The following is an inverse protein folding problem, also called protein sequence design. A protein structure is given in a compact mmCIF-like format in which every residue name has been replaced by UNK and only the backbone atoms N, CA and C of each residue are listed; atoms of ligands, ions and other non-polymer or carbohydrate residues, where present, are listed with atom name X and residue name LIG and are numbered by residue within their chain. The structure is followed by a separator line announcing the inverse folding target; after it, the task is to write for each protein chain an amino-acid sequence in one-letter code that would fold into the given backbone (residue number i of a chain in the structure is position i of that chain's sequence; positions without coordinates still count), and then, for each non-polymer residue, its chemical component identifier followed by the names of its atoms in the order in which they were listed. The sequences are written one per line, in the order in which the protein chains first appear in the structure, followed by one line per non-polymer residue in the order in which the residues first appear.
data_IF_506314415289
#
_entry.id   IF_506314415289
#
_cell.length_a   1.000
_cell.length_b   1.000
_cell.length_c   1.000
_cell.angle_alpha   90.00
_cell.angle_beta   90.00
_cell.angle_gamma   90.00
#
_symmetry.space_group_name_H-M   'P 1'
#
loop_
_entity.id
_entity.type
_entity.pdbx_description
1 polymer ?
#
# COMPACT_ATOMS: atom_id res chain seq x y z
N UNK A 1 2.23 17.03 -11.58
CA UNK A 1 0.88 17.15 -12.40
C UNK A 1 0.13 17.98 -11.77
N UNK A 2 -0.63 19.27 -12.28
CA UNK A 2 -1.71 20.02 -11.58
C UNK A 2 -2.24 20.37 -12.87
N UNK A 3 -4.02 20.54 -12.32
CA UNK A 3 -5.00 20.99 -13.68
C UNK A 3 -4.73 22.42 -13.50
N UNK A 4 -4.80 22.64 -15.07
CA UNK A 4 -4.55 24.31 -15.53
C UNK A 4 -5.71 25.09 -16.09
N UNK A 5 -6.51 24.11 -17.18
CA UNK A 5 -7.63 24.51 -17.63
C UNK A 5 -8.82 23.08 -17.34
N UNK A 6 -10.06 23.54 -17.38
CA UNK A 6 -10.90 22.80 -16.94
C UNK A 6 -12.16 23.46 -18.07
N UNK A 7 -12.75 22.43 -18.84
CA UNK A 7 -14.01 22.91 -19.92
C UNK A 7 -14.81 21.12 -19.77
N UNK A 8 -16.02 21.88 -19.45
CA UNK A 8 -17.08 20.24 -18.94
C UNK A 8 -18.36 21.06 -19.57
N UNK A 9 -18.44 20.15 -20.92
CA UNK A 9 -19.84 20.52 -21.76
C UNK A 9 -20.59 19.10 -21.63
N UNK A 10 -22.34 19.69 -21.25
CA UNK A 10 -23.27 18.56 -21.38
C UNK A 10 -23.12 17.28 -20.04
N UNK A 11 -21.91 17.55 -19.20
CA UNK A 11 -22.50 16.86 -18.20
C UNK A 11 -23.23 16.68 -17.42
N UNK A 12 -23.92 14.78 -17.21
CA UNK A 12 -25.20 14.68 -16.80
C UNK A 12 -26.62 15.86 -16.57
N UNK A 13 -27.04 15.54 -18.00
CA UNK A 13 -27.49 15.97 -18.40
C UNK A 13 -29.29 16.66 -17.51
N UNK A 14 -29.21 17.85 -17.68
CA UNK A 14 -30.58 18.65 -16.74
C UNK A 14 -29.64 19.09 -15.32
N UNK A 15 -28.55 18.92 -14.99
CA UNK A 15 -28.38 20.06 -13.36
C UNK A 15 -26.96 21.11 -13.99
N UNK A 16 -26.31 20.58 -15.31
CA UNK A 16 -24.97 21.53 -15.33
C UNK A 16 -25.16 22.53 -17.07
N UNK A 17 -25.21 23.53 -16.85
CA UNK A 17 -24.65 24.77 -17.75
C UNK A 17 -23.32 24.71 -17.78
N UNK A 18 -23.14 24.55 -19.10
CA UNK A 18 -21.81 24.23 -19.09
C UNK A 18 -20.87 25.20 -18.59
N UNK A 19 -19.65 24.92 -18.46
CA UNK A 19 -18.18 25.45 -17.00
C UNK A 19 -17.15 25.35 -17.95
N UNK A 20 -16.31 26.25 -18.52
CA UNK A 20 -14.95 26.87 -18.81
C UNK A 20 -14.58 27.23 -17.92
N UNK A 21 -13.66 27.03 -17.35
CA UNK A 21 -12.21 27.84 -15.98
C UNK A 21 -11.24 27.31 -17.05
N UNK A 22 -10.36 28.62 -17.38
CA UNK A 22 -8.94 28.77 -17.54
C UNK A 22 -8.20 29.38 -16.76
N UNK A 23 -6.66 29.68 -16.75
CA UNK A 23 -5.82 30.08 -15.49
C UNK A 23 -5.71 29.99 -14.46
N UNK A 24 -6.03 28.47 -14.06
CA UNK A 24 -6.26 28.33 -12.55
C UNK A 24 -4.72 28.53 -12.60
N UNK A 25 -4.71 29.29 -11.41
CA UNK A 25 -3.36 29.89 -10.90
C UNK A 25 -3.86 30.19 -9.18
N UNK A 26 -2.49 29.75 -8.45
CA UNK A 26 -2.46 29.68 -6.87
C UNK A 26 -2.46 28.66 -6.27
N UNK A 27 -2.31 28.06 -5.17
CA UNK A 27 -1.67 27.18 -4.37
C UNK A 27 -3.67 26.75 -3.98
N UNK A 28 -4.65 27.51 -4.02
CA UNK A 28 -5.64 26.96 -3.43
C UNK A 28 -7.21 28.12 -3.98
N UNK A 29 -7.84 27.52 -4.38
CA UNK A 29 -9.13 27.65 -5.40
C UNK A 29 -10.26 27.46 -4.11
N UNK A 30 -11.06 28.25 -4.38
CA UNK A 30 -12.66 28.11 -3.68
C UNK A 30 -13.86 28.59 -4.71
N UNK A 31 -14.28 27.42 -4.34
CA UNK A 31 -15.48 27.52 -5.57
C UNK A 31 -16.79 27.84 -4.49
N UNK A 32 -17.27 28.98 -4.33
CA UNK A 32 -18.37 29.35 -4.04
C UNK A 32 -19.33 29.84 -4.88
N UNK A 33 -20.85 29.50 -3.90
CA UNK A 33 -22.15 29.74 -4.67
C UNK A 33 -23.51 28.97 -3.74
N UNK A 34 -24.59 29.22 -4.06
CA UNK A 34 -25.49 28.58 -3.20
C UNK A 34 -25.88 27.01 -3.76
N UNK A 35 -27.26 26.36 -2.72
CA UNK A 35 -27.14 25.05 -3.14
C UNK A 35 -28.02 24.96 -5.21
N UNK A 36 -27.19 23.78 -5.53
CA UNK A 36 -27.36 23.52 -7.25
C UNK A 36 -27.07 24.56 -7.87
N UNK A 37 -25.81 25.10 -7.50
CA UNK A 37 -24.98 26.21 -8.89
C UNK A 37 -23.84 25.01 -9.54
N UNK A 38 -24.17 23.76 -9.00
CA UNK A 38 -23.04 22.75 -9.84
C UNK A 38 -21.81 22.98 -9.39
N UNK A 39 -21.25 23.07 -7.76
CA UNK A 39 -20.37 23.03 -7.27
C UNK A 39 -19.73 21.34 -7.24
N UNK A 40 -20.78 20.43 -6.27
CA UNK A 40 -20.51 19.11 -6.35
C UNK A 40 -20.23 18.16 -7.78
N UNK A 41 -21.41 19.30 -8.78
CA UNK A 41 -21.18 18.60 -10.35
C UNK A 41 -19.67 18.77 -10.84
N UNK A 42 -18.83 20.07 -10.77
CA UNK A 42 -17.84 19.98 -11.03
C UNK A 42 -16.67 19.39 -10.58
N UNK A 43 -17.01 18.85 -9.31
CA UNK A 43 -16.12 17.65 -8.76
C UNK A 43 -16.15 16.80 -9.20
N UNK A 44 -17.35 15.86 -9.81
CA UNK A 44 -17.86 14.91 -10.20
C UNK A 44 -17.31 15.00 -11.43
N UNK A 45 -17.42 16.41 -12.87
CA UNK A 45 -16.77 16.14 -13.46
C UNK A 45 -14.97 16.09 -13.89
N UNK A 46 -14.06 16.38 -12.71
CA UNK A 46 -13.10 16.18 -12.89
C UNK A 46 -12.96 14.76 -12.43
N UNK A 47 -13.53 14.14 -11.41
CA UNK A 47 -13.39 12.65 -11.10
C UNK A 47 -13.90 12.11 -12.36
N UNK A 48 -14.96 11.96 -13.13
CA UNK A 48 -15.89 11.67 -14.04
C UNK A 48 -14.35 11.62 -15.11
N UNK A 49 -13.84 12.54 -15.38
CA UNK A 49 -12.58 12.87 -16.62
C UNK A 49 -10.97 11.88 -16.09
N UNK A 50 -10.86 12.01 -14.63
CA UNK A 50 -9.85 11.15 -14.16
C UNK A 50 -9.85 9.98 -14.20
N UNK A 51 -10.87 9.41 -13.65
CA UNK A 51 -11.23 7.86 -13.51
C UNK A 51 -12.15 7.23 -13.36
N UNK A 52 -13.07 7.90 -14.39
CA UNK A 52 -14.55 7.28 -15.18
C UNK A 52 -15.50 7.36 -14.19
N UNK A 53 -16.75 6.99 -15.00
CA UNK A 53 -17.85 7.13 -14.59
C UNK A 53 -18.03 6.51 -13.67
N UNK A 54 -17.65 5.32 -12.81
CA UNK A 54 -17.96 4.35 -11.78
C UNK A 54 -16.97 5.07 -10.41
N UNK A 55 -16.61 6.38 -10.45
CA UNK A 55 -16.13 7.11 -9.26
C UNK A 55 -16.40 7.79 -9.12
N UNK A 56 -17.64 8.68 -9.98
CA UNK A 56 -18.24 9.77 -9.59
C UNK A 56 -19.04 9.25 -8.29
N UNK A 57 -19.58 10.61 -7.21
CA UNK A 57 -20.25 10.72 -6.28
C UNK A 57 -21.43 10.89 -6.38
N UNK A 58 -22.63 9.50 -5.93
CA UNK A 58 -23.69 10.25 -5.64
C UNK A 58 -24.47 10.54 -7.33
N UNK A 59 -23.76 10.52 -8.20
CA UNK A 59 -24.11 10.97 -9.86
C UNK A 59 -24.31 9.85 -10.88
N UNK A 60 -25.75 9.91 -11.21
CA UNK A 60 -25.54 9.09 -12.37
C UNK A 60 -25.27 9.54 -13.83
N UNK A 61 -23.90 9.69 -13.89
CA UNK A 61 -23.65 9.91 -15.25
C UNK A 61 -24.31 10.00 -16.23
N UNK A 62 -24.68 10.95 -17.17
CA UNK A 62 -25.89 11.17 -18.63
C UNK A 62 -25.02 10.06 -19.70
N UNK A 63 -25.18 9.86 -20.65
CA UNK A 63 -24.94 9.54 -21.89
C UNK A 63 -24.02 10.11 -22.76
N UNK A 64 -24.12 11.95 -22.39
CA UNK A 64 -23.69 12.45 -23.32
C UNK A 64 -22.95 13.37 -22.32
N UNK A 65 -21.31 13.37 -21.98
CA UNK A 65 -20.77 14.01 -20.99
C UNK A 65 -19.06 14.14 -21.73
N UNK A 66 -18.64 15.52 -21.52
CA UNK A 66 -18.02 15.96 -22.24
C UNK A 66 -17.13 16.76 -21.54
N UNK A 67 -15.97 15.96 -20.87
CA UNK A 67 -14.90 16.90 -20.17
C UNK A 67 -13.46 16.95 -20.68
N UNK A 68 -12.98 18.15 -20.47
CA UNK A 68 -11.49 17.81 -21.00
C UNK A 68 -10.87 19.17 -19.96
N UNK A 69 -9.50 18.02 -19.44
CA UNK A 69 -8.62 18.79 -18.19
C UNK A 69 -7.54 19.20 -18.92
N UNK A 70 -7.18 20.35 -19.25
CA UNK A 70 -5.50 20.32 -19.40
C UNK A 70 -4.59 20.40 -17.90
N UNK A 71 -3.34 20.26 -18.28
CA UNK A 71 -2.22 20.36 -17.07
C UNK A 71 -1.48 21.14 -17.45
N UNK A 72 -0.53 21.34 -16.15
CA UNK A 72 0.73 22.42 -16.27
C UNK A 72 1.68 21.93 -16.79
N UNK A 73 1.40 20.87 -17.58
CA UNK A 73 2.57 19.91 -18.37
C UNK A 73 2.50 19.93 -19.71
N UNK A 74 1.46 20.86 -20.40
CA UNK A 74 1.17 21.20 -21.64
C UNK A 74 -0.11 19.44 -22.06
N UNK A 75 0.01 18.55 -20.98
CA UNK A 75 -0.86 17.47 -21.48
C UNK A 75 -2.11 18.11 -21.66
N UNK A 76 -3.27 17.38 -22.04
CA UNK A 76 -4.53 17.65 -22.18
C UNK A 76 -4.96 15.64 -22.23
N UNK A 77 -6.30 15.96 -21.43
CA UNK A 77 -7.10 14.93 -21.50
C UNK A 77 -8.86 14.88 -21.85
N UNK A 78 -9.09 14.63 -22.65
CA UNK A 78 -10.82 14.51 -22.73
C UNK A 78 -11.16 13.31 -22.40
N UNK A 79 -12.38 13.23 -22.20
CA UNK A 79 -13.28 11.91 -21.89
C UNK A 79 -14.89 12.33 -22.05
N UNK A 80 -15.50 11.65 -23.53
CA UNK A 80 -16.59 11.88 -23.47
C UNK A 80 -16.91 10.89 -24.86
N UNK A 81 -18.16 11.87 -25.81
CA UNK A 81 -18.40 10.67 -26.69
C UNK A 81 -17.99 11.57 -27.99
N UNK A 82 -16.81 11.01 -29.31
CA UNK A 82 -17.36 9.78 -29.42
C UNK A 82 -16.40 8.83 -28.29
N UNK A 83 -14.99 9.03 -28.60
CA UNK A 83 -13.93 8.39 -27.47
C UNK A 83 -12.79 9.39 -26.65
N UNK A 84 -12.24 8.95 -25.84
CA UNK A 84 -11.27 9.35 -25.26
C UNK A 84 -9.77 10.10 -25.59
N UNK A 85 -9.71 11.45 -25.47
CA UNK A 85 -8.38 11.64 -26.35
C UNK A 85 -7.55 11.96 -25.60
N UNK A 86 -6.23 11.90 -25.80
CA UNK A 86 -5.39 12.47 -24.94
C UNK A 86 -3.99 13.20 -25.78
N UNK A 87 -3.76 14.26 -25.20
CA UNK A 87 -2.70 14.94 -25.87
C UNK A 87 -1.02 15.67 -24.78
N UNK A 88 -0.09 15.02 -25.50
CA UNK A 88 1.92 15.65 -24.35
C UNK A 88 2.50 15.97 -24.96
N UNK A 89 1.82 17.00 -26.16
CA UNK A 89 2.47 17.39 -27.48
C UNK A 89 3.65 16.63 -28.20
N UNK A 90 3.78 15.52 -27.91
CA UNK A 90 4.59 15.03 -29.15
C UNK A 90 3.48 14.08 -29.88
N UNK A 91 2.28 13.43 -29.15
CA UNK A 91 1.53 13.05 -29.71
C UNK A 91 -0.06 12.92 -29.70
N UNK A 92 -1.22 12.39 -30.28
CA UNK A 92 -2.64 12.80 -30.27
C UNK A 92 -3.19 10.89 -30.16
N UNK A 93 -3.64 10.81 -28.92
CA UNK A 93 -3.76 9.48 -28.81
C UNK A 93 -5.76 9.36 -29.05
N UNK A 94 -6.24 8.16 -29.39
CA UNK A 94 -7.30 8.38 -29.36
C UNK A 94 -7.87 7.26 -28.45
N UNK A 95 -9.05 6.71 -27.86
CA UNK A 95 -10.01 5.59 -27.26
C UNK A 95 -9.63 4.77 -26.38
N UNK A 96 -8.94 4.04 -26.36
CA UNK A 96 -8.48 2.55 -25.38
C UNK A 96 -7.31 3.29 -24.92
N UNK A 97 -6.30 3.77 -26.00
CA UNK A 97 -4.73 3.69 -25.77
C UNK A 97 -4.66 5.11 -25.02
N UNK A 98 -5.03 6.56 -25.42
CA UNK A 98 -5.45 7.41 -24.55
C UNK A 98 -5.51 7.33 -23.08
N UNK A 99 -6.34 6.28 -22.90
CA UNK A 99 -7.36 6.00 -21.63
C UNK A 99 -6.19 5.22 -20.67
N UNK A 100 -5.14 4.14 -21.36
CA UNK A 100 -4.29 3.95 -20.82
C UNK A 100 -3.07 4.25 -20.35
N UNK A 101 -2.58 5.32 -21.53
CA UNK A 101 -1.61 6.23 -21.14
C UNK A 101 -1.94 7.20 -20.38
N UNK A 102 -3.26 7.85 -20.27
CA UNK A 102 -3.33 8.82 -19.15
C UNK A 102 -3.24 7.95 -17.76
N UNK A 103 -3.95 7.04 -17.74
CA UNK A 103 -3.94 5.99 -16.59
C UNK A 103 -2.70 6.12 -15.65
N UNK A 104 -1.46 5.29 -17.03
CA UNK A 104 -0.71 5.42 -16.28
C UNK A 104 0.30 6.57 -15.84
N UNK A 105 -0.29 7.35 -16.56
CA UNK A 105 0.70 8.95 -16.08
C UNK A 105 -0.29 9.53 -14.89
N UNK A 106 -1.18 9.22 -14.09
CA UNK A 106 -2.29 9.61 -13.15
C UNK A 106 -1.60 8.18 -12.02
N UNK A 107 -1.48 7.62 -12.33
CA UNK A 107 -1.13 6.31 -10.99
C UNK A 107 -1.78 6.01 -10.71
N UNK A 108 -1.99 5.25 -9.49
CA UNK A 108 -3.48 4.73 -8.59
C UNK A 108 -4.67 5.23 -8.38
N UNK A 109 -5.60 5.04 -8.98
CA UNK A 109 -6.77 5.38 -9.05
C UNK A 109 -7.15 5.61 -7.33
N UNK A 110 -7.05 4.59 -6.54
CA UNK A 110 -7.30 5.01 -5.09
C UNK A 110 -6.32 6.12 -4.66
N UNK A 111 -5.57 6.33 -4.71
CA UNK A 111 -4.81 7.24 -4.31
C UNK A 111 -5.26 8.40 -4.41
N UNK A 112 -5.59 8.91 -5.85
CA UNK A 112 -6.31 9.69 -6.35
C UNK A 112 -7.30 10.37 -6.28
N UNK A 113 -8.62 9.32 -5.99
CA UNK A 113 -9.79 9.31 -5.23
C UNK A 113 -9.92 9.94 -3.86
N UNK A 114 -8.61 9.47 -3.45
CA UNK A 114 -8.30 9.45 -1.88
C UNK A 114 -8.31 11.20 -1.48
N UNK A 115 -8.00 12.06 -2.95
CA UNK A 115 -8.02 13.65 -2.31
C UNK A 115 -9.32 14.42 -2.73
N UNK A 116 -10.39 13.82 -3.26
CA UNK A 116 -11.76 14.37 -3.32
C UNK A 116 -12.52 13.92 -1.81
N UNK A 117 -12.18 14.65 -0.96
CA UNK A 117 -13.40 14.37 0.20
C UNK A 117 -14.43 14.86 0.14
N UNK A 118 -15.34 14.09 0.82
CA UNK A 118 -16.95 14.65 1.05
C UNK A 118 -17.31 15.29 1.87
N UNK A 119 -18.12 16.05 1.90
CA UNK A 119 -18.55 16.94 2.85
C UNK A 119 -18.91 16.45 4.40
N UNK A 120 -19.96 15.24 3.21
CA UNK A 120 -20.80 14.38 4.66
C UNK A 120 -19.35 12.97 5.44
N UNK A 121 -19.40 13.31 6.75
CA UNK A 121 -18.58 12.27 7.47
C UNK A 121 -18.28 11.08 7.11
N UNK A 122 -19.75 10.43 6.94
CA UNK A 122 -19.60 9.40 6.47
C UNK A 122 -19.71 8.70 5.12
N UNK A 123 -19.36 9.55 4.61
CA UNK A 123 -19.08 9.74 3.07
C UNK A 123 -17.38 9.75 2.66
N UNK A 124 -16.68 9.61 4.19
CA UNK A 124 -15.19 10.20 3.32
C UNK A 124 -14.33 8.83 3.83
N UNK A 125 -13.38 9.22 2.52
CA UNK A 125 -12.63 8.03 1.78
C UNK A 125 -12.55 7.25 3.47
N UNK A 126 -12.14 7.79 5.01
CA UNK A 126 -11.83 7.03 5.87
C UNK A 126 -12.81 6.29 6.73
N UNK A 127 -14.27 6.64 6.21
CA UNK A 127 -15.15 6.01 6.84
C UNK A 127 -15.82 4.62 6.07
N UNK A 128 -15.50 4.66 4.64
CA UNK A 128 -15.28 3.35 4.35
C UNK A 128 -14.13 2.29 4.24
N UNK A 129 -13.30 2.65 5.26
CA UNK A 129 -12.60 1.78 5.71
C UNK A 129 -12.84 0.95 6.76
N UNK A 130 -12.90 -0.14 7.36
CA UNK A 130 -13.21 -0.73 8.40
C UNK A 130 -12.37 -0.21 9.09
N UNK A 131 -12.79 -1.01 10.76
CA UNK A 131 -12.45 0.20 12.13
C UNK A 131 -10.76 -0.59 12.03
N UNK A 132 -10.71 -2.00 11.58
CA UNK A 132 -9.13 -2.27 12.17
C UNK A 132 -7.86 -1.61 10.77
N UNK A 133 -8.44 -1.22 9.54
CA UNK A 133 -7.84 -1.13 8.71
C UNK A 133 -7.79 0.68 8.90
N UNK A 134 -8.59 1.19 9.65
CA UNK A 134 -8.48 3.14 9.75
C UNK A 134 -7.75 3.10 10.82
N UNK A 135 -7.63 2.19 12.02
CA UNK A 135 -6.34 2.40 13.40
C UNK A 135 -5.10 2.45 12.69
N UNK A 136 -5.19 0.93 11.73
CA UNK A 136 -4.11 0.57 11.11
C UNK A 136 -3.41 1.65 10.20
N UNK A 137 -4.12 2.52 9.19
CA UNK A 137 -3.75 3.82 8.48
C UNK A 137 -3.43 5.16 9.25
N UNK A 138 -4.06 4.95 10.41
CA UNK A 138 -3.37 6.14 11.66
C UNK A 138 -2.42 5.98 12.09
N UNK A 139 -2.57 4.58 12.57
CA UNK A 139 -0.61 4.12 12.89
C UNK A 139 0.18 4.59 11.84
N UNK A 140 0.29 3.82 10.57
CA UNK A 140 1.06 4.18 9.49
C UNK A 140 1.13 5.37 9.58
N UNK A 141 0.86 6.53 9.73
CA UNK A 141 0.38 8.08 9.22
C UNK A 141 1.28 8.52 10.07
N UNK A 142 0.91 8.56 11.89
CA UNK A 142 1.22 8.96 13.03
C UNK A 142 2.87 8.39 13.20
N UNK A 143 3.33 7.22 12.84
CA UNK A 143 4.06 6.97 13.85
C UNK A 143 5.17 5.52 13.32
N UNK A 144 5.94 6.36 11.61
CA UNK A 144 6.76 6.07 11.19
C UNK A 144 7.89 5.21 12.24
N UNK A 145 8.39 6.36 13.09
CA UNK A 145 9.40 5.88 14.10
C UNK A 145 8.99 4.50 15.17
N UNK A 146 7.31 4.63 15.21
CA UNK A 146 7.28 2.86 15.67
C UNK A 146 7.18 2.33 14.96
N UNK A 147 7.06 2.32 13.97
CA UNK A 147 7.71 1.22 12.81
C UNK A 147 9.01 0.77 12.38
N UNK A 148 9.83 1.73 12.62
CA UNK A 148 11.15 1.53 12.63
C UNK A 148 11.41 1.12 14.26
N UNK A 149 11.32 1.24 14.59
CA UNK A 149 12.07 0.39 16.25
C UNK A 149 10.89 -1.05 16.41
N UNK A 150 9.56 -1.29 16.10
CA UNK A 150 8.84 -2.99 15.98
C UNK A 150 10.07 -3.44 14.50
N UNK A 151 10.16 -2.93 13.34
CA UNK A 151 11.25 -3.74 12.74
C UNK A 151 12.66 -4.24 13.31
N UNK A 152 13.28 -2.68 13.87
CA UNK A 152 14.38 -3.56 15.02
C UNK A 152 14.10 -4.55 15.66
N UNK A 153 12.80 -4.57 16.34
CA UNK A 153 12.90 -5.63 17.56
C UNK A 153 12.07 -7.13 17.01
N UNK A 154 11.73 -6.82 16.10
CA UNK A 154 11.34 -7.98 15.32
C UNK A 154 12.78 -8.82 14.34
N UNK A 155 13.69 -7.77 13.94
CA UNK A 155 14.98 -8.78 13.91
C UNK A 155 15.78 -9.15 14.93
N UNK A 156 15.83 -8.06 15.87
CA UNK A 156 16.65 -8.77 17.27
C UNK A 156 15.45 -9.67 18.10
N UNK A 157 14.60 -10.02 17.66
CA UNK A 157 13.84 -11.59 18.25
C UNK A 157 14.12 -13.00 17.26
N UNK A 158 14.59 -12.69 15.61
CA UNK A 158 15.00 -13.33 14.91
C UNK A 158 16.71 -13.89 14.91
N UNK A 159 17.35 -12.79 15.58
CA UNK A 159 18.51 -12.93 15.88
C UNK A 159 18.48 -13.81 17.07
N UNK A 160 18.15 -13.67 17.75
CA UNK A 160 17.59 -14.43 19.19
C UNK A 160 17.54 -15.83 19.26
N UNK A 161 16.13 -15.84 18.64
CA UNK A 161 15.79 -17.45 18.03
C UNK A 161 17.14 -18.05 17.18
N UNK A 162 17.77 -17.56 16.64
CA UNK A 162 18.72 -18.42 15.92
C UNK A 162 19.68 -18.83 17.16
N UNK A 163 20.03 -17.86 17.65
CA UNK A 163 21.15 -17.89 19.02
C UNK A 163 20.56 -18.97 19.96
N UNK A 164 19.26 -19.35 20.12
CA UNK A 164 18.89 -20.07 21.29
C UNK A 164 19.15 -21.77 20.24
N UNK A 165 18.38 -21.43 19.38
CA UNK A 165 18.92 -22.56 18.73
C UNK A 165 19.92 -23.12 18.34
N UNK A 166 21.07 -22.52 18.25
CA UNK A 166 22.50 -22.68 18.33
C UNK A 166 23.08 -23.00 19.65
N UNK A 167 22.57 -22.73 20.89
CA UNK A 167 23.01 -22.67 22.11
C UNK A 167 22.19 -24.54 22.38
N UNK A 168 20.98 -24.31 22.26
CA UNK A 168 20.43 -25.55 22.48
C UNK A 168 21.65 -26.66 21.69
N UNK A 169 21.53 -26.87 20.38
CA UNK A 169 22.18 -27.74 19.77
C UNK A 169 23.86 -28.12 20.25
N UNK A 170 24.55 -27.05 20.74
CA UNK A 170 25.44 -26.74 21.63
C UNK A 170 25.16 -27.81 22.78
N UNK A 171 24.39 -27.61 23.37
CA UNK A 171 23.96 -28.17 24.78
C UNK A 171 23.81 -29.99 24.31
N UNK A 172 23.02 -30.25 23.40
CA UNK A 172 22.82 -31.72 22.56
C UNK A 172 24.19 -31.89 22.37
N UNK A 173 25.04 -31.61 21.84
CA UNK A 173 26.75 -32.23 21.44
C UNK A 173 27.11 -32.62 22.83
N UNK A 174 27.26 -31.29 23.65
CA UNK A 174 28.09 -31.67 24.90
C UNK A 174 27.31 -32.69 25.52
N UNK A 175 26.21 -32.91 26.15
CA UNK A 175 24.96 -34.29 26.68
C UNK A 175 25.88 -35.35 25.66
N UNK A 176 25.92 -35.33 24.21
CA UNK A 176 26.14 -36.86 23.48
C UNK A 176 27.89 -36.59 24.32
N UNK A 177 28.76 -36.27 24.16
CA UNK A 177 29.94 -36.18 24.35
C UNK A 177 29.93 -36.73 25.98
N UNK A 178 29.53 -36.04 26.62
CA UNK A 178 29.30 -36.37 27.94
C UNK A 178 28.95 -38.13 28.24
N UNK A 179 27.69 -38.50 27.49
CA UNK A 179 27.52 -39.68 27.79
C UNK A 179 27.94 -40.94 26.91
N UNK A 180 29.38 -40.22 26.59
CA UNK A 180 29.96 -41.13 25.65
C UNK A 180 31.85 -41.07 26.32
N UNK A 181 31.74 -39.99 27.43
CA UNK A 181 32.96 -40.27 27.87
C UNK A 181 32.79 -40.98 29.29
N UNK A 182 31.35 -40.75 29.49
CA UNK A 182 30.79 -41.86 31.12
C UNK A 182 30.83 -43.54 30.82
N UNK A 183 30.41 -43.50 29.31
CA UNK A 183 30.17 -45.11 29.10
C UNK A 183 31.92 -45.92 29.13
N UNK A 184 32.57 -44.73 28.21
CA UNK A 184 33.84 -45.40 28.37
C UNK A 184 34.81 -45.16 29.75
N UNK A 185 34.10 -44.36 30.81
CA UNK A 185 34.75 -44.56 32.20
C UNK A 185 34.70 -45.90 32.80
N UNK A 186 33.09 -46.18 32.69
CA UNK A 186 32.51 -47.58 33.23
C UNK A 186 33.19 -48.63 32.70
N UNK A 187 33.68 -48.66 31.17
CA UNK A 187 34.27 -49.68 30.62
C UNK A 187 35.74 -49.64 31.03
N UNK A 188 35.89 -49.02 31.18
CA UNK A 188 37.51 -48.81 32.16
C UNK A 188 37.94 -49.16 33.34
N UNK A 189 36.87 -48.80 34.11
CA UNK A 189 36.30 -49.15 35.87
C UNK A 189 35.92 -51.10 35.45
N UNK A 190 35.66 -51.43 34.69
CA UNK A 190 35.17 -52.78 34.56
C UNK A 190 36.41 -53.80 34.07
N UNK A 191 37.03 -53.40 33.49
CA UNK A 191 38.41 -53.55 33.30
C UNK A 191 39.62 -53.62 34.33
N UNK A 192 39.41 -52.59 34.90
CA UNK A 192 40.40 -52.53 36.38
C UNK A 192 40.18 -53.60 37.06
N UNK A 193 38.99 -53.57 37.82
CA UNK A 193 38.12 -54.77 38.05
C UNK A 193 38.51 -55.89 37.88
N UNK A 194 38.74 -56.33 36.64
CA UNK A 194 38.87 -57.59 36.28
C UNK A 194 40.51 -57.74 36.25
N UNK A 195 41.41 -56.90 35.97
CA UNK A 195 43.03 -56.73 36.08
C UNK A 195 43.09 -57.16 38.04
N UNK A 196 42.28 -56.11 38.84
CA UNK A 196 42.73 -56.46 40.37
C UNK A 196 42.25 -57.98 40.81
N UNK A 197 41.34 -58.46 40.25
CA UNK A 197 40.61 -60.03 40.85
C UNK A 197 41.67 -60.96 40.20
N UNK A 198 42.18 -60.53 39.02
CA UNK A 198 43.26 -61.39 38.29
C UNK A 198 44.82 -61.52 38.96
N UNK A 199 44.69 -60.16 39.46
CA UNK A 199 46.51 -60.25 40.40
C UNK A 199 45.81 -61.19 41.51
N UNK A 200 44.77 -60.77 42.28
CA UNK A 200 44.66 -61.28 43.59
C UNK A 200 44.73 -62.86 43.41
N UNK A 201 43.93 -63.56 41.88
CA UNK A 201 43.77 -65.12 42.07
C UNK A 201 45.52 -65.79 42.05
N UNK A 202 46.44 -64.22 40.83
CA UNK A 202 47.83 -64.88 41.00
C UNK A 202 48.43 -64.38 42.57
N UNK A 203 48.39 -64.08 43.31
CA UNK A 203 48.55 -63.68 44.41
C UNK A 203 47.92 -64.51 45.77
N UNK A 204 47.76 -65.82 45.15
CA UNK A 204 47.05 -66.73 46.20
C UNK A 204 47.69 -68.28 45.79
N UNK A 205 48.62 -68.10 44.73
CA UNK A 205 49.26 -69.46 44.04
C UNK A 205 51.30 -69.25 45.17
#
# INVERSE_FOLDING_TARGET
MKIDSLDIEEFASGEHRGKTVENIRGESLLFRGGSRTGKTLTFNAILYNLLGARHTVDLATGRQNEVEIGFTDESRFFRGNPEAEYEDGEYLLTGAEASDVFGDKIGDPSLVKSHFVHSHIGKMPLDQLSRSNRVSLVRKVTNEDLRERLSRFERAEEQLNHLVIEAEDEERRISEDLDEVERKVGDLESQKEKYEQRSSVADCW
#
